data_IF_705269372655
#
_entry.id   IF_705269372655
#
_cell.length_a   1.000
_cell.length_b   1.000
_cell.length_c   1.000
_cell.angle_alpha   90.00
_cell.angle_beta   90.00
_cell.angle_gamma   90.00
#
_symmetry.space_group_name_H-M   'P 1'
#
loop_
_entity.id
_entity.type
_entity.pdbx_description
1 polymer ?
#
# COMPACT_ATOMS: atom_id res chain seq x y z
N UNK A 1 -5.27 20.56 13.95
CA UNK A 1 -4.06 20.01 12.83
C UNK A 1 -2.82 19.59 13.77
N UNK A 2 -2.70 20.12 15.12
CA UNK A 2 -1.83 19.00 15.60
C UNK A 2 -1.52 17.31 15.60
N UNK A 3 -3.43 17.23 16.09
CA UNK A 3 -3.85 15.93 16.31
C UNK A 3 -3.67 14.88 14.45
N UNK A 4 -4.14 15.73 13.08
CA UNK A 4 -4.21 15.28 12.17
C UNK A 4 -2.60 14.98 11.60
N UNK A 5 -1.55 15.87 12.21
CA UNK A 5 -0.25 15.85 12.06
C UNK A 5 0.56 14.60 12.33
N UNK A 6 -0.07 14.13 14.01
CA UNK A 6 0.55 12.97 14.22
C UNK A 6 -0.33 12.21 14.03
N UNK A 7 -1.51 11.75 13.69
CA UNK A 7 -2.23 10.92 13.22
C UNK A 7 -1.44 10.41 11.74
N UNK A 8 -1.33 11.48 10.91
CA UNK A 8 -0.17 11.13 9.70
C UNK A 8 0.87 10.59 9.89
N UNK A 9 1.71 11.27 10.86
CA UNK A 9 3.00 10.41 11.39
C UNK A 9 2.65 8.62 11.47
N UNK A 10 1.94 8.95 12.78
CA UNK A 10 1.54 7.58 13.52
C UNK A 10 1.81 6.51 12.26
N UNK A 11 0.64 7.22 11.23
CA UNK A 11 0.01 5.78 10.33
C UNK A 11 1.30 5.47 9.22
N UNK A 12 1.86 6.53 9.09
CA UNK A 12 2.82 6.31 7.57
C UNK A 12 4.35 5.64 8.29
N UNK A 13 4.76 6.37 9.32
CA UNK A 13 6.42 5.13 9.98
C UNK A 13 5.83 4.50 10.85
N UNK A 14 4.77 4.70 12.40
CA UNK A 14 5.02 3.73 13.36
C UNK A 14 3.95 2.55 13.06
N UNK A 15 2.51 2.90 12.75
CA UNK A 15 1.70 1.74 12.19
C UNK A 15 1.84 1.61 10.75
N UNK A 16 3.23 1.37 10.19
CA UNK A 16 2.94 1.26 8.67
C UNK A 16 2.64 -0.09 8.56
N UNK A 17 1.33 -0.20 7.53
CA UNK A 17 0.29 -0.97 7.37
C UNK A 17 1.02 -2.42 6.43
N UNK A 18 1.95 -2.30 5.98
CA UNK A 18 3.05 -3.43 5.63
C UNK A 18 3.93 -3.72 6.64
N UNK A 19 4.23 -3.33 7.58
CA UNK A 19 5.58 -3.89 8.48
C UNK A 19 4.82 -4.23 10.02
N UNK A 20 3.91 -3.44 10.50
CA UNK A 20 2.71 -3.90 11.70
C UNK A 20 1.87 -4.90 11.27
N UNK A 21 1.16 -4.66 10.35
CA UNK A 21 -0.27 -5.77 9.85
C UNK A 21 -0.08 -6.82 8.59
N UNK A 22 1.26 -6.85 8.02
CA UNK A 22 1.89 -7.45 6.74
C UNK A 22 1.02 -7.16 5.67
N UNK A 23 0.17 -6.34 5.55
CA UNK A 23 -0.32 -5.92 4.44
C UNK A 23 0.43 -5.74 3.24
N UNK A 24 -0.20 -6.15 1.51
CA UNK A 24 0.48 -5.64 0.55
C UNK A 24 1.78 -6.28 0.58
N UNK A 25 2.22 -7.67 1.11
CA UNK A 25 3.73 -8.09 0.51
C UNK A 25 3.53 -9.23 -0.51
N UNK A 26 2.74 -9.04 -1.22
CA UNK A 26 2.27 -9.47 -3.06
C UNK A 26 3.27 -8.88 -3.23
N UNK A 27 3.25 -7.54 -3.67
CA UNK A 27 3.48 -6.50 -4.25
C UNK A 27 4.92 -6.10 -3.81
N UNK A 28 5.13 -5.89 -2.50
CA UNK A 28 6.59 -5.81 -2.03
C UNK A 28 7.50 -6.83 -2.38
N UNK A 29 6.88 -8.07 -2.19
CA UNK A 29 8.01 -9.05 -2.37
C UNK A 29 8.25 -9.04 -4.19
N UNK A 30 7.27 -8.78 -4.92
CA UNK A 30 7.17 -8.93 -6.37
C UNK A 30 8.49 -8.02 -7.14
N UNK A 31 8.02 -6.63 -6.38
CA UNK A 31 8.33 -5.65 -7.36
C UNK A 31 9.44 -4.73 -6.93
N UNK A 32 9.86 -5.35 -5.95
CA UNK A 32 11.32 -4.79 -4.89
C UNK A 32 12.55 -4.97 -5.82
N UNK A 33 12.88 -5.90 -6.95
CA UNK A 33 13.97 -6.52 -7.48
C UNK A 33 15.06 -5.42 -8.16
N UNK A 34 14.22 -3.66 -8.62
CA UNK A 34 14.47 -3.26 -8.81
C UNK A 34 14.40 -1.62 -8.36
N UNK A 35 14.87 -0.76 -8.12
CA UNK A 35 14.55 0.88 -7.73
C UNK A 35 13.86 1.09 -8.55
N UNK A 36 14.15 1.34 -9.32
CA UNK A 36 12.99 1.97 -10.98
C UNK A 36 11.21 1.55 -11.11
N UNK A 37 11.29 0.11 -10.66
CA UNK A 37 10.19 -0.66 -10.72
C UNK A 37 9.39 -0.44 -9.84
N UNK A 38 9.95 -0.02 -8.19
CA UNK A 38 9.49 -0.39 -7.33
C UNK A 38 8.99 1.62 -6.92
N UNK A 39 9.86 2.22 -7.41
CA UNK A 39 9.64 3.58 -7.84
C UNK A 39 8.13 4.02 -8.45
N UNK A 40 7.80 3.10 -9.45
CA UNK A 40 7.03 2.96 -10.10
C UNK A 40 5.37 2.49 -10.07
N UNK A 41 5.84 1.29 -9.18
CA UNK A 41 4.62 0.98 -8.22
C UNK A 41 4.35 1.58 -7.00
N UNK A 42 4.65 2.25 -6.43
CA UNK A 42 5.03 3.85 -5.29
C UNK A 42 4.17 4.37 -5.77
N UNK A 43 4.35 5.05 -6.68
CA UNK A 43 3.47 6.28 -7.11
C UNK A 43 2.29 5.90 -7.66
N UNK A 44 1.80 4.30 -8.43
CA UNK A 44 1.38 4.21 -8.60
C UNK A 44 0.09 3.15 -7.65
N UNK A 45 0.61 3.14 -6.61
CA UNK A 45 -0.08 2.60 -5.70
C UNK A 45 -0.64 3.77 -4.74
N UNK A 46 -0.36 4.63 -4.60
CA UNK A 46 -0.10 5.84 -3.69
C UNK A 46 -1.62 6.33 -4.19
N UNK A 47 -1.24 6.65 -5.45
CA UNK A 47 -2.63 7.38 -6.65
C UNK A 47 -3.84 6.48 -6.23
N UNK A 48 -4.02 5.12 -6.48
CA UNK A 48 -4.86 4.08 -6.52
C UNK A 48 -5.42 4.27 -5.03
N UNK A 49 -4.69 3.94 -4.24
CA UNK A 49 -5.33 4.21 -2.97
C UNK A 49 -5.54 4.98 -2.01
N UNK A 50 -4.99 6.57 -2.03
CA UNK A 50 -5.62 7.82 -2.35
C UNK A 50 -7.48 7.27 -2.67
N UNK A 51 -7.31 7.41 -3.75
CA UNK A 51 -8.67 7.19 -4.97
C UNK A 51 -9.15 6.07 -4.33
N UNK A 52 -8.71 5.35 -3.71
CA UNK A 52 -10.00 3.94 -3.11
C UNK A 52 -10.39 4.59 -1.76
N UNK A 53 -9.55 5.06 -0.75
CA UNK A 53 -10.49 5.22 0.19
C UNK A 53 -11.12 6.52 0.00
N UNK A 54 -10.68 7.35 -0.60
CA UNK A 54 -12.04 8.40 -0.89
C UNK A 54 -13.62 7.71 -1.07
N UNK A 55 -13.57 7.25 -2.62
CA UNK A 55 -14.49 6.79 -3.18
C UNK A 55 -15.23 5.49 -1.96
N UNK A 56 -14.24 4.76 -1.23
CA UNK A 56 -14.72 3.83 -0.60
C UNK A 56 -15.52 4.42 0.63
N UNK A 57 -15.36 5.68 1.02
CA UNK A 57 -15.56 6.42 2.45
C UNK A 57 -17.44 6.04 1.75
N UNK A 58 -17.30 7.53 0.28
CA UNK A 58 -18.23 7.85 0.03
C UNK A 58 -19.35 6.56 -0.47
N UNK A 59 -19.17 5.71 -0.93
CA UNK A 59 -20.28 4.47 -1.05
C UNK A 59 -20.41 3.64 -0.09
N UNK A 60 -19.53 3.82 1.01
CA UNK A 60 -19.83 3.61 2.72
C UNK A 60 -20.74 3.94 3.05
N UNK A 61 -21.27 5.59 3.24
CA UNK A 61 -21.75 6.41 3.82
C UNK A 61 -23.27 6.43 2.98
N UNK A 62 -23.22 6.93 1.48
CA UNK A 62 -24.24 7.09 1.04
C UNK A 62 -24.81 5.71 0.06
N UNK A 63 -24.43 4.54 0.16
CA UNK A 63 -25.25 3.19 -0.20
C UNK A 63 -25.18 2.15 0.96
N UNK A 64 -23.89 2.00 1.44
CA UNK A 64 -24.09 0.40 1.92
C UNK A 64 -24.77 1.23 3.93
N UNK A 65 -24.49 2.24 3.95
CA UNK A 65 -25.11 2.66 5.64
C UNK A 65 -27.00 3.12 5.72
N UNK A 66 -27.28 3.59 4.67
CA UNK A 66 -28.73 3.86 4.31
C UNK A 66 -29.66 2.13 4.09
N UNK A 67 -28.91 1.81 3.07
CA UNK A 67 -29.31 0.53 2.82
C UNK A 67 -29.24 -1.01 3.54
N UNK A 68 -28.83 0.06 4.94
CA UNK A 68 -28.31 -1.77 5.97
C UNK A 68 -27.71 -3.08 5.33
N UNK A 69 -26.92 -2.89 4.04
CA UNK A 69 -26.05 -3.93 3.59
C UNK A 69 -24.44 -3.84 4.05
N UNK A 70 -24.23 -3.59 5.22
CA UNK A 70 -23.03 -3.14 5.83
C UNK A 70 -22.54 -5.20 6.01
N UNK A 71 -23.04 -6.16 5.35
CA UNK A 71 -22.31 -7.59 5.18
C UNK A 71 -21.59 -7.68 3.65
N UNK A 72 -22.34 -6.39 3.08
CA UNK A 72 -21.63 -6.87 1.47
C UNK A 72 -20.58 -5.80 1.21
N UNK A 73 -20.12 -5.30 2.39
CA UNK A 73 -18.89 -4.16 2.27
C UNK A 73 -17.78 -4.55 1.47
N UNK A 74 -17.29 -6.00 2.07
CA UNK A 74 -15.61 -6.64 1.33
C UNK A 74 -16.38 -6.39 -0.01
N UNK A 75 -17.37 -6.79 -0.60
CA UNK A 75 -17.73 -6.95 -2.25
C UNK A 75 -17.70 -5.76 -2.99
N UNK A 76 -18.19 -5.17 -2.32
CA UNK A 76 -18.30 -3.49 -2.50
C UNK A 76 -17.18 -3.16 -3.00
N UNK A 77 -16.73 -3.27 -1.92
CA UNK A 77 -15.22 -2.30 -2.22
C UNK A 77 -14.44 -2.84 -3.18
N UNK A 78 -13.98 -4.33 -3.07
CA UNK A 78 -13.22 -4.96 -4.47
C UNK A 78 -13.80 -4.43 -5.57
N UNK A 79 -14.80 -4.59 -5.96
CA UNK A 79 -15.78 -4.02 -7.13
C UNK A 79 -14.97 -2.57 -7.62
N UNK A 80 -15.09 -1.94 -6.74
CA UNK A 80 -15.00 -0.04 -6.28
C UNK A 80 -13.17 -0.08 -7.03
N UNK A 81 -12.35 -0.77 -5.82
CA UNK A 81 -10.84 -1.16 -6.21
C UNK A 81 -10.71 -1.28 -7.71
N UNK A 82 -11.53 -2.13 -8.29
CA UNK A 82 -11.11 -2.93 -9.14
C UNK A 82 -11.65 -2.06 -10.84
N UNK A 83 -12.17 -1.16 -10.47
CA UNK A 83 -13.00 -0.20 -11.44
C UNK A 83 -12.09 0.95 -11.34
N UNK A 84 -11.36 1.62 -10.41
CA UNK A 84 -10.61 2.24 -10.48
C UNK A 84 -9.04 1.85 -10.89
N UNK A 85 -8.76 0.59 -10.72
CA UNK A 85 -7.50 0.51 -11.60
C UNK A 85 -7.23 0.35 -12.32
N UNK A 86 -8.74 -0.47 -13.38
CA UNK A 86 -8.73 -0.19 -14.97
C UNK A 86 -8.68 1.05 -15.28
N UNK A 87 -9.47 1.83 -14.82
CA UNK A 87 -9.62 3.00 -14.88
C UNK A 87 -7.94 4.29 -14.82
N UNK A 88 -7.16 3.61 -13.93
CA UNK A 88 -6.33 4.22 -13.87
C UNK A 88 -5.07 3.55 -14.52
N UNK A 89 -5.24 2.38 -15.18
CA UNK A 89 -4.43 1.65 -16.39
C UNK A 89 -4.99 2.23 -17.65
N UNK A 90 -5.63 2.20 -17.82
CA UNK A 90 -6.95 3.15 -19.23
C UNK A 90 -5.76 4.71 -19.59
N UNK A 91 -5.75 5.23 -17.88
CA UNK A 91 -5.40 6.77 -17.82
C UNK A 91 -3.84 6.67 -18.18
N UNK A 92 -2.69 5.94 -17.85
CA UNK A 92 -1.39 5.45 -17.74
C UNK A 92 -0.75 5.20 -19.33
N UNK A 93 -1.79 4.13 -19.50
CA UNK A 93 -1.45 3.43 -21.00
C UNK A 93 -1.63 4.55 -21.97
N UNK A 94 -2.15 6.00 -21.84
CA UNK A 94 -2.53 6.55 -22.61
C UNK A 94 -1.81 8.27 -22.16
N UNK A 95 -1.23 8.16 -21.49
CA UNK A 95 0.07 9.14 -20.97
C UNK A 95 1.47 9.14 -21.06
N UNK A 96 1.56 7.82 -20.62
CA UNK A 96 3.22 6.89 -20.79
C UNK A 96 3.39 6.01 -20.92
N UNK A 97 3.46 5.30 -22.31
CA UNK A 97 3.04 4.24 -22.88
C UNK A 97 4.72 3.44 -22.49
N UNK A 98 5.46 4.05 -21.99
CA UNK A 98 6.87 3.43 -21.26
C UNK A 98 6.80 3.11 -20.03
N UNK A 99 5.57 4.60 -19.63
CA UNK A 99 5.50 3.51 -17.53
C UNK A 99 4.57 2.37 -18.05
N UNK A 100 3.60 2.42 -18.98
CA UNK A 100 2.47 1.30 -19.10
C UNK A 100 3.21 -0.23 -19.38
N UNK A 101 4.09 0.13 -19.98
CA UNK A 101 4.99 -1.08 -20.38
C UNK A 101 6.18 -1.79 -19.11
N UNK A 102 6.37 -0.99 -18.28
CA UNK A 102 7.13 -1.76 -17.30
C UNK A 102 6.20 -1.86 -16.36
N UNK A 103 5.04 -1.09 -15.83
CA UNK A 103 4.00 -1.29 -15.01
C UNK A 103 3.12 -2.13 -15.52
N UNK A 104 2.75 -2.24 -16.51
CA UNK A 104 1.57 -3.49 -17.29
C UNK A 104 1.37 -4.86 -16.57
N UNK A 105 2.45 -5.60 -16.47
CA UNK A 105 2.97 -6.91 -15.69
C UNK A 105 2.42 -6.93 -14.05
N UNK A 106 2.83 -5.51 -13.27
CA UNK A 106 2.85 -5.44 -12.08
C UNK A 106 0.88 -4.76 -11.83
N UNK A 107 0.21 -4.40 -13.16
CA UNK A 107 -1.16 -4.13 -12.71
C UNK A 107 -1.94 -4.75 -12.22
N UNK A 108 -2.17 -5.81 -12.28
CA UNK A 108 -2.52 -7.29 -11.84
C UNK A 108 -2.65 -7.27 -10.07
N UNK A 109 -1.20 -6.52 -9.81
CA UNK A 109 -0.95 -6.72 -8.35
C UNK A 109 -1.23 -5.38 -7.69
N UNK A 110 -1.80 -4.39 -7.95
CA UNK A 110 -2.45 -3.06 -7.49
C UNK A 110 -3.23 -3.26 -7.32
N UNK A 111 -4.88 -4.21 -8.47
CA UNK A 111 -5.84 -4.78 -8.23
C UNK A 111 -6.21 -5.46 -7.00
N UNK A 112 -5.63 -6.44 -6.94
CA UNK A 112 -5.80 -7.52 -6.04
C UNK A 112 -4.31 -7.19 -4.56
N UNK A 113 -3.91 -5.81 -4.18
CA UNK A 113 -3.40 -5.38 -3.52
C UNK A 113 -4.04 -5.08 -2.03
N UNK A 114 -4.24 -6.43 -1.42
CA UNK A 114 -4.17 -6.48 0.22
C UNK A 114 -4.12 -5.28 1.26
N UNK A 115 -3.08 -4.37 0.82
CA UNK A 115 -3.23 -3.44 1.53
C UNK A 115 -4.34 -2.09 1.23
N UNK A 116 -4.44 -1.91 -0.04
CA UNK A 116 -5.43 -0.88 -0.66
C UNK A 116 -6.67 -1.27 -0.38
N UNK A 117 -7.15 -2.79 -0.43
CA UNK A 117 -8.27 -3.23 0.59
C UNK A 117 -8.48 -3.02 2.19
N UNK A 118 -7.15 -3.02 2.70
CA UNK A 118 -6.90 -3.35 3.82
C UNK A 118 -6.56 -2.12 4.49
N UNK A 119 -6.46 -0.91 4.22
CA UNK A 119 -6.59 0.30 4.58
C UNK A 119 -7.87 1.37 4.14
N UNK A 120 -8.86 1.02 3.11
CA UNK A 120 -10.32 0.99 2.85
C UNK A 120 -11.21 0.46 3.83
N UNK A 121 -10.79 -0.63 3.96
CA UNK A 121 -11.91 -1.23 5.24
C UNK A 121 -11.37 -0.62 6.55
N UNK A 122 -10.34 -0.35 6.89
CA UNK A 122 -9.56 0.63 8.20
C UNK A 122 -10.36 1.95 8.66
N UNK A 123 -10.24 2.41 7.88
CA UNK A 123 -10.99 3.52 7.87
C UNK A 123 -12.55 3.82 8.09
N UNK A 124 -12.90 2.77 7.42
CA UNK A 124 -14.44 2.70 8.05
C UNK A 124 -14.32 2.08 8.96
N UNK A 125 -14.29 1.15 9.34
CA UNK A 125 -14.00 0.53 11.20
C UNK A 125 -14.01 1.84 11.53
N UNK A 126 -13.06 2.69 11.59
CA UNK A 126 -12.41 4.06 12.51
C UNK A 126 -13.59 5.10 12.31
N UNK A 127 -14.70 5.00 11.66
CA UNK A 127 -15.74 5.89 11.44
C UNK A 127 -15.31 6.87 11.68
N UNK A 128 -13.68 7.52 10.48
CA UNK A 128 -12.93 8.29 10.44
C UNK A 128 -13.88 9.61 9.02
N UNK A 129 -13.98 10.71 9.57
CA UNK A 129 -14.50 12.01 8.81
C UNK A 129 -13.75 12.02 7.41
N UNK A 130 -14.67 12.92 6.69
CA UNK A 130 -13.87 12.25 5.26
C UNK A 130 -12.74 12.93 4.91
N UNK A 131 -12.58 13.95 5.72
CA UNK A 131 -11.13 14.84 6.13
C UNK A 131 -10.31 14.21 6.11
N UNK A 132 -10.40 13.23 7.65
CA UNK A 132 -9.46 12.12 8.40
C UNK A 132 -8.90 10.92 7.63
N UNK A 133 -9.91 10.58 6.70
CA UNK A 133 -9.74 9.00 5.63
C UNK A 133 -9.31 9.81 4.52
N UNK A 134 -9.23 11.11 4.24
CA UNK A 134 -8.06 11.44 3.19
C UNK A 134 -6.77 11.48 3.23
N UNK A 135 -6.57 12.01 4.98
CA UNK A 135 -4.82 12.29 4.98
C UNK A 135 -4.79 10.83 6.06
N UNK A 136 -5.62 10.12 6.64
CA UNK A 136 -5.16 8.64 6.96
C UNK A 136 -4.64 7.50 5.29
N UNK A 137 -5.83 7.55 4.48
CA UNK A 137 -5.37 6.98 2.99
C UNK A 137 -3.85 7.54 2.42
N UNK A 138 -3.45 9.02 2.52
CA UNK A 138 -2.45 9.76 1.57
C UNK A 138 -1.13 9.34 2.97
N UNK A 139 -1.10 8.96 3.99
CA UNK A 139 -0.01 9.30 5.13
C UNK A 139 0.08 7.40 5.10
N UNK A 140 -0.62 6.58 4.70
CA UNK A 140 -0.68 5.30 4.60
C UNK A 140 0.07 5.24 3.46
N UNK A 141 -0.68 5.79 2.45
CA UNK A 141 0.09 5.50 1.00
C UNK A 141 1.75 5.64 1.03
N UNK A 142 2.10 7.00 1.86
CA UNK A 142 3.72 7.15 2.10
C UNK A 142 4.35 6.15 2.32
N UNK A 143 3.85 5.92 3.72
CA UNK A 143 4.49 5.11 4.87
C UNK A 143 4.93 3.30 3.56
N UNK A 144 3.47 3.23 2.85
CA UNK A 144 4.17 2.14 2.27
C UNK A 144 4.77 2.19 1.25
N UNK A 145 5.02 3.54 0.40
CA UNK A 145 5.82 4.27 -0.80
C UNK A 145 7.34 4.03 -0.08
N UNK A 146 7.70 4.73 1.01
CA UNK A 146 8.64 4.81 2.20
C UNK A 146 9.56 3.52 1.97
N UNK A 147 8.25 2.36 2.43
CA UNK A 147 9.20 0.69 3.20
C UNK A 147 9.25 -0.15 1.66
N UNK A 148 8.38 0.12 0.44
CA UNK A 148 9.02 -0.65 -1.10
C UNK A 148 10.12 0.30 -1.57
N UNK A 149 10.31 1.44 -1.45
CA UNK A 149 11.81 1.91 -1.97
C UNK A 149 12.94 1.37 -1.05
N UNK A 150 12.95 1.58 0.54
CA UNK A 150 14.12 0.95 1.00
C UNK A 150 13.90 -0.05 1.22
N UNK A 151 13.41 -1.22 1.10
CA UNK A 151 13.69 -2.52 0.74
C UNK A 151 14.22 -2.98 -0.75
N UNK A 152 13.88 -2.13 -1.97
CA UNK A 152 14.36 -2.29 -3.21
C UNK A 152 15.76 -2.01 -2.99
N UNK A 153 15.93 -0.80 -2.52
CA UNK A 153 17.42 -0.58 -2.00
C UNK A 153 18.25 -0.94 -1.33
N UNK A 154 17.50 -2.23 -0.43
CA UNK A 154 18.47 -3.59 0.43
C UNK A 154 18.52 -4.22 -0.24
N UNK A 155 17.38 -4.92 -0.97
CA UNK A 155 17.71 -5.99 -1.89
C UNK A 155 18.40 -6.02 -2.78
N UNK A 156 18.47 -4.95 -3.89
CA UNK A 156 19.42 -4.60 -4.86
C UNK A 156 21.33 -4.41 -4.26
N UNK A 157 21.32 -3.89 -2.94
CA UNK A 157 23.02 -3.93 -2.57
C UNK A 157 23.28 -5.84 -2.04
N UNK A 158 22.07 -6.46 -1.26
CA UNK A 158 22.05 -7.70 -1.00
C UNK A 158 22.28 -8.94 -2.25
N UNK A 159 21.94 -8.31 -3.37
CA UNK A 159 22.31 -9.30 -4.68
C UNK A 159 23.81 -9.10 -5.24
N UNK A 160 24.06 -7.87 -4.87
CA UNK A 160 25.60 -7.59 -5.42
C UNK A 160 26.76 -8.44 -4.41
N UNK A 161 26.29 -9.01 -3.02
CA UNK A 161 26.84 -9.52 -2.38
C UNK A 161 26.59 -11.22 -2.20
N UNK A 162 28.23 -11.41 -2.74
CA UNK A 162 28.53 -13.11 -2.32
C UNK A 162 27.71 -13.77 -1.41
N UNK A 163 26.67 -14.78 -2.29
CA UNK A 163 25.15 -15.23 -0.83
C UNK A 163 25.75 -16.82 -1.43
N UNK A 164 25.68 -17.63 0.00
CA UNK A 164 25.04 -18.66 -0.12
C UNK A 164 24.41 -19.39 -0.93
N UNK A 165 23.98 -20.16 -1.87
CA UNK A 165 23.10 -20.95 -2.52
C UNK A 165 22.03 -20.86 -2.05
N UNK A 166 21.89 -21.29 -0.89
CA UNK A 166 20.35 -21.97 -0.12
C UNK A 166 19.56 -20.41 0.26
N UNK A 167 20.00 -19.27 0.41
CA UNK A 167 19.74 -18.02 0.73
C UNK A 167 19.37 -17.13 -0.05
N UNK A 168 19.88 -17.44 -1.81
CA UNK A 168 19.22 -16.31 -2.75
C UNK A 168 17.43 -16.76 -3.23
N UNK A 169 17.75 -15.68 -3.43
CA UNK A 169 16.26 -15.28 -3.63
C UNK A 169 15.36 -14.78 -2.93
N UNK A 170 14.20 -15.90 -2.55
CA UNK A 170 13.09 -15.73 -1.72
C UNK A 170 13.31 -15.63 -0.19
N UNK A 171 14.20 -16.76 0.54
CA UNK A 171 14.46 -16.56 1.39
C UNK A 171 14.84 -15.18 2.29
N UNK A 172 15.93 -14.89 1.66
CA UNK A 172 16.97 -13.65 2.21
C UNK A 172 15.55 -12.21 2.29
N UNK A 173 14.86 -12.34 1.23
CA UNK A 173 14.05 -11.21 0.87
C UNK A 173 12.77 -11.51 2.28
N UNK A 174 12.63 -12.66 2.84
CA UNK A 174 11.65 -12.77 4.18
C UNK A 174 12.73 -12.42 5.34
N UNK A 175 13.77 -12.87 5.53
CA UNK A 175 14.49 -12.51 6.55
C UNK A 175 14.74 -10.88 6.47
N UNK A 176 15.10 -10.11 5.31
CA UNK A 176 15.03 -8.79 5.18
C UNK A 176 13.98 -8.32 5.36
N UNK A 177 12.91 -8.45 4.83
CA UNK A 177 11.65 -7.81 5.60
C UNK A 177 11.31 -8.20 7.36
N UNK A 178 12.11 -9.10 8.05
CA UNK A 178 11.50 -9.16 9.50
C UNK A 178 12.65 -8.62 9.87
N UNK A 179 13.89 -8.37 9.45
CA UNK A 179 14.62 -7.95 9.95
C UNK A 179 14.37 -6.09 9.89
N UNK A 180 13.86 -5.94 9.03
CA UNK A 180 12.83 -4.40 8.52
C UNK A 180 11.86 -4.12 9.50
N UNK A 181 10.55 -5.07 9.84
CA UNK A 181 9.95 -5.18 10.37
C UNK A 181 9.82 -5.01 11.91
N UNK A 182 11.27 -5.71 12.66
CA UNK A 182 11.57 -5.17 14.14
C UNK A 182 12.28 -4.13 14.28
N UNK A 183 13.23 -3.56 13.14
CA UNK A 183 13.77 -2.26 13.04
C UNK A 183 12.27 -1.09 13.49
N UNK A 184 11.06 -0.90 12.42
CA UNK A 184 10.14 -0.54 12.86
C UNK A 184 9.34 -0.65 13.82
N UNK A 185 8.97 -1.77 14.36
CA UNK A 185 8.51 -2.24 15.44
C UNK A 185 9.23 -0.77 16.93
N UNK A 186 10.16 -1.06 16.66
CA UNK A 186 11.34 -0.08 17.66
C UNK A 186 10.89 0.96 17.57
N UNK A 187 9.92 1.86 16.84
CA UNK A 187 9.31 3.34 16.65
C UNK A 187 7.75 3.11 17.46
N UNK A 188 7.50 1.93 17.25
CA UNK A 188 6.38 1.86 18.04
C UNK A 188 6.55 1.92 20.02
N UNK A 189 7.41 1.59 20.30
CA UNK A 189 7.84 1.95 21.83
C UNK A 189 7.75 3.66 21.91
N UNK A 190 7.70 4.70 20.75
CA UNK A 190 8.05 5.78 21.12
C UNK A 190 6.69 6.50 21.15
N UNK A 191 5.88 6.17 20.37
CA UNK A 191 4.60 6.36 20.08
C UNK A 191 3.50 6.39 21.37
N UNK A 192 3.62 5.51 22.84
CA UNK A 192 3.13 4.89 23.39
C UNK A 192 3.51 5.86 24.90
#
# INVERSE_FOLDING_TARGET
MKELLLMALANGLVNNVVLSRFLGLCSFMGVSNKIESAMGMAMATTFVLTMSTCVGWLIEHLILQPLGLEYLRLLAFIMVIASLVQLTELFVAKQSPELHRTLGIFLPLITTNCAVLGIALLTVQEKLSFLETLIYGLSSALGYSLVIVLFAGMRERLEQTAQPALFKGAPLSFITAGILAMAFAGFAGLAG
#
